data_IF_420327900990
#
_entry.id   IF_420327900990
#
_cell.length_a   1.000
_cell.length_b   1.000
_cell.length_c   1.000
_cell.angle_alpha   90.00
_cell.angle_beta   90.00
_cell.angle_gamma   90.00
#
_symmetry.space_group_name_H-M   'P 1'
#
loop_
_entity.id
_entity.type
_entity.pdbx_description
1 polymer ?
#
# COMPACT_ATOMS: atom_id res chain seq x y z
N UNK A 1 -3.13 -13.59 9.30
CA UNK A 1 -1.58 -12.51 9.40
C UNK A 1 -1.21 -12.36 7.79
N UNK A 2 -1.46 -11.18 7.47
CA UNK A 2 -1.30 -10.84 6.25
C UNK A 2 0.24 -10.17 5.69
N UNK A 3 1.13 -10.75 4.80
CA UNK A 3 2.54 -10.30 4.56
C UNK A 3 2.44 -9.85 2.80
N UNK A 4 2.84 -8.69 2.71
CA UNK A 4 3.20 -8.85 1.53
C UNK A 4 4.66 -8.18 1.16
N UNK A 5 5.20 -8.84 0.53
CA UNK A 5 7.10 -8.81 0.17
C UNK A 5 7.37 -8.45 -1.17
N UNK A 6 7.95 -7.27 -1.54
CA UNK A 6 8.48 -6.46 -2.76
C UNK A 6 7.21 -6.46 -4.14
N UNK A 7 6.11 -5.89 -3.38
CA UNK A 7 5.42 -5.96 -4.42
C UNK A 7 5.70 -4.65 -4.93
N UNK A 8 5.11 -4.69 -6.72
CA UNK A 8 5.70 -3.56 -7.41
C UNK A 8 4.31 -3.66 -8.40
N UNK A 9 3.90 -2.82 -8.90
CA UNK A 9 3.09 -2.57 -9.71
C UNK A 9 2.85 -0.95 -10.57
N UNK A 10 2.87 -1.64 -11.85
CA UNK A 10 2.92 -0.22 -12.56
C UNK A 10 2.11 -0.30 -13.70
N UNK A 11 1.52 1.20 -13.44
CA UNK A 11 0.38 1.12 -14.14
C UNK A 11 0.53 2.01 -15.56
N UNK A 12 0.19 1.73 -17.05
CA UNK A 12 -0.10 2.30 -18.37
C UNK A 12 -1.09 3.08 -18.75
N UNK A 13 -0.87 4.49 -18.76
CA UNK A 13 -2.09 5.36 -19.62
C UNK A 13 -1.26 5.90 -20.52
N UNK A 14 -1.67 5.14 -21.24
CA UNK A 14 -1.56 5.93 -22.62
C UNK A 14 0.33 5.38 -23.17
N UNK A 15 1.07 6.78 -23.23
CA UNK A 15 2.64 6.56 -23.18
C UNK A 15 3.21 6.72 -22.15
N UNK A 16 2.08 7.27 -21.31
CA UNK A 16 2.60 7.48 -19.67
C UNK A 16 2.71 6.06 -18.72
N UNK A 17 4.14 5.65 -18.00
CA UNK A 17 3.77 4.76 -16.71
C UNK A 17 4.24 5.20 -15.84
N UNK A 18 3.03 4.96 -14.87
CA UNK A 18 3.38 5.36 -13.84
C UNK A 18 3.34 4.11 -12.55
N UNK A 19 4.44 4.30 -11.91
CA UNK A 19 4.80 3.12 -11.00
C UNK A 19 3.97 3.77 -9.56
N UNK A 20 3.03 3.41 -9.42
CA UNK A 20 2.09 3.14 -8.08
C UNK A 20 2.73 2.46 -6.70
N UNK A 21 3.47 1.21 -6.89
CA UNK A 21 4.26 0.43 -5.82
C UNK A 21 5.27 0.24 -6.53
N UNK A 22 6.67 0.58 -5.70
CA UNK A 22 7.89 -0.25 -6.05
C UNK A 22 8.50 -0.28 -4.84
N UNK A 23 9.33 -1.55 -5.12
CA UNK A 23 9.49 -2.91 -3.79
C UNK A 23 8.50 -2.01 -2.72
N UNK A 24 7.38 -2.30 -2.16
CA UNK A 24 6.80 -2.20 -1.16
C UNK A 24 6.49 -3.61 -0.52
N UNK A 25 7.02 -3.78 0.86
CA UNK A 25 6.85 -4.57 1.75
C UNK A 25 5.81 -4.21 2.67
N UNK A 26 4.85 -4.84 3.00
CA UNK A 26 3.95 -4.73 4.06
C UNK A 26 3.87 -5.95 5.18
N UNK A 27 3.65 -5.93 6.09
CA UNK A 27 3.16 -6.87 7.41
C UNK A 27 2.00 -6.23 8.16
N UNK A 28 1.40 -6.77 8.22
CA UNK A 28 -0.15 -6.67 9.02
C UNK A 28 -0.37 -7.74 10.22
N UNK A 29 0.21 -7.67 11.53
CA UNK A 29 -0.39 -8.69 12.57
C UNK A 29 -1.55 -8.77 12.38
N UNK A 30 -2.11 -10.05 13.17
CA UNK A 30 -3.08 -10.20 13.62
C UNK A 30 -4.07 -8.94 14.45
N UNK A 31 -4.92 -9.02 14.51
CA UNK A 31 -5.66 -7.60 15.14
C UNK A 31 -5.60 -6.14 15.19
N UNK A 32 -4.38 -5.95 13.71
CA UNK A 32 -4.06 -4.73 13.36
C UNK A 32 -5.02 -4.25 11.88
N UNK A 33 -5.22 -3.48 11.94
CA UNK A 33 -6.18 -2.83 10.54
C UNK A 33 -5.14 -1.24 10.09
N UNK A 34 -4.72 -1.68 8.95
CA UNK A 34 -4.12 -1.08 8.00
C UNK A 34 -4.65 -0.30 6.73
N UNK A 35 -4.24 1.12 6.68
CA UNK A 35 -4.96 1.66 6.03
C UNK A 35 -3.90 1.75 4.82
N UNK A 36 -4.09 1.80 3.47
CA UNK A 36 -4.11 2.16 2.44
C UNK A 36 -3.72 3.35 1.25
N UNK A 37 -3.33 4.45 1.19
CA UNK A 37 -3.69 5.45 1.35
C UNK A 37 -2.71 6.13 0.22
N UNK A 38 -2.95 6.53 -1.06
CA UNK A 38 -2.01 6.96 -1.78
C UNK A 38 -2.88 8.23 -2.63
N UNK A 39 -2.49 9.45 -2.75
CA UNK A 39 -2.77 10.37 -3.55
C UNK A 39 -3.24 9.69 -5.17
N UNK A 40 -4.13 10.51 -5.78
CA UNK A 40 -4.12 10.06 -7.33
C UNK A 40 -2.73 10.03 -8.01
N UNK A 41 -2.09 8.98 -8.72
CA UNK A 41 -0.29 9.16 -9.49
C UNK A 41 0.43 9.24 -8.55
N UNK A 42 0.27 9.17 -6.89
CA UNK A 42 1.67 9.18 -6.94
C UNK A 42 1.93 7.80 -5.49
N UNK A 43 3.11 7.82 -5.17
CA UNK A 43 3.55 6.35 -4.05
C UNK A 43 2.14 6.19 -3.23
N UNK A 44 2.05 4.46 -3.67
CA UNK A 44 1.03 4.36 -2.21
C UNK A 44 1.53 4.28 -0.70
N UNK A 45 1.02 5.04 -0.16
CA UNK A 45 1.57 4.93 1.78
C UNK A 45 0.75 4.34 2.36
N UNK A 46 1.44 3.71 3.90
CA UNK A 46 0.73 2.71 4.02
C UNK A 46 0.53 3.20 5.75
N UNK A 47 -0.03 3.27 6.21
CA UNK A 47 -0.31 3.85 7.59
C UNK A 47 -0.84 2.84 8.49
N UNK A 48 -0.80 2.65 9.67
CA UNK A 48 -1.05 1.89 10.75
C UNK A 48 -2.43 2.54 11.34
N UNK A 49 -3.35 2.33 12.13
CA UNK A 49 -4.45 2.92 12.27
C UNK A 49 -5.00 1.95 14.01
N UNK A 50 -4.94 2.43 14.92
CA UNK A 50 -4.99 1.89 16.20
C UNK A 50 -6.83 1.61 16.35
N UNK A 51 -7.76 1.15 15.82
CA UNK A 51 -8.71 1.28 16.22
C UNK A 51 -9.20 0.50 17.84
N UNK A 52 -9.08 1.30 18.69
CA UNK A 52 -9.23 1.11 19.60
C UNK A 52 -11.14 1.14 19.52
N UNK A 53 -11.23 -0.08 20.19
CA UNK A 53 -12.71 -0.84 20.27
C UNK A 53 -12.75 -0.41 21.99
N UNK A 54 -14.05 0.57 21.78
CA UNK A 54 -14.53 0.78 23.36
C UNK A 54 -15.61 -0.46 23.32
#
# INVERSE_FOLDING_TARGET
MIKLSNITKVFQQGTRTIQALNNVSLHVPAGQIYGVIGASGAPVKVRSFAVRRR
#
